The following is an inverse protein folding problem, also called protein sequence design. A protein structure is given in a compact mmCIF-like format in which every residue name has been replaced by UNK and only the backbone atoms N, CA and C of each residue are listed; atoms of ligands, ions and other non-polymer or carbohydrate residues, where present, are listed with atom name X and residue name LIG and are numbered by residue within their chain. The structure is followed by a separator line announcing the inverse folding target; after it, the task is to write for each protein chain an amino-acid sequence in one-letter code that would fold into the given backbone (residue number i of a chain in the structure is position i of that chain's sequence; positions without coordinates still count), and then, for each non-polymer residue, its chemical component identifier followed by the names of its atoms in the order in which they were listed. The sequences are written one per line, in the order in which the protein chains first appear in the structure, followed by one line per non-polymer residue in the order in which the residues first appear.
data_IF_077548745583
#
_entry.id   IF_077548745583
#
_cell.length_a   1.000
_cell.length_b   1.000
_cell.length_c   1.000
_cell.angle_alpha   90.00
_cell.angle_beta   90.00
_cell.angle_gamma   90.00
#
_symmetry.space_group_name_H-M   'P 1'
#
loop_
_entity.id
_entity.type
_entity.pdbx_description
1 polymer ?
#
# COMPACT_ATOMS: atom_id res chain seq x y z
N UNK A 1 -2.84 20.72 -0.57
CA UNK A 1 -3.30 19.58 0.45
C UNK A 1 -4.17 18.83 -0.49
N UNK A 2 -4.34 17.43 -0.96
CA UNK A 2 -5.34 16.65 -1.36
C UNK A 2 -6.27 16.08 -0.33
N UNK A 3 -6.90 16.76 0.32
CA UNK A 3 -7.82 15.70 0.81
C UNK A 3 -8.36 14.36 0.87
N UNK A 4 -7.61 13.60 1.80
CA UNK A 4 -7.94 12.05 1.69
C UNK A 4 -9.07 11.69 1.96
N UNK A 5 -10.63 11.25 0.62
CA UNK A 5 -11.59 10.88 0.68
C UNK A 5 -11.92 10.03 1.72
N UNK A 6 -12.78 10.89 3.18
CA UNK A 6 -13.49 10.10 4.08
C UNK A 6 -14.99 9.51 3.75
N UNK A 7 -14.53 7.87 4.00
CA UNK A 7 -15.80 7.43 3.85
C UNK A 7 -16.45 6.88 4.96
N UNK A 8 -17.99 6.97 5.16
CA UNK A 8 -18.69 6.42 6.22
C UNK A 8 -18.50 4.95 6.18
N UNK A 9 -18.41 4.05 7.23
CA UNK A 9 -18.32 2.95 7.26
C UNK A 9 -19.29 2.23 7.18
N UNK A 10 -20.48 2.63 6.81
CA UNK A 10 -22.04 1.86 6.34
C UNK A 10 -21.85 1.71 4.79
N UNK A 11 -21.01 2.69 4.09
CA UNK A 11 -19.98 2.38 2.57
C UNK A 11 -20.04 1.63 2.28
N UNK A 12 -18.54 0.90 3.62
CA UNK A 12 -18.38 -0.18 3.50
C UNK A 12 -18.65 -1.71 3.70
N UNK A 13 -19.74 -1.22 4.99
CA UNK A 13 -20.27 -3.07 5.20
C UNK A 13 -21.37 -3.25 4.05
N UNK A 14 -21.39 -2.68 2.55
CA UNK A 14 -22.38 -2.88 1.55
C UNK A 14 -21.38 -3.48 0.24
N UNK A 15 -19.88 -3.19 0.80
CA UNK A 15 -19.15 -3.54 -0.48
C UNK A 15 -18.77 -4.85 0.04
N UNK A 16 -18.21 -5.58 -0.87
CA UNK A 16 -17.93 -7.27 -1.52
C UNK A 16 -16.45 -7.21 -1.01
N UNK A 17 -15.52 -8.01 -0.28
CA UNK A 17 -14.13 -7.88 -0.18
C UNK A 17 -13.69 -7.45 -1.51
N UNK A 18 -14.13 -7.78 -2.72
CA UNK A 18 -13.19 -7.45 -3.94
C UNK A 18 -13.30 -6.51 -4.07
N UNK A 19 -14.45 -5.72 -3.79
CA UNK A 19 -15.03 -4.11 -4.55
C UNK A 19 -13.84 -3.48 -3.17
N UNK A 20 -13.90 -3.80 -2.24
CA UNK A 20 -13.05 -2.76 -0.87
C UNK A 20 -11.52 -3.12 -1.05
N UNK A 21 -11.32 -4.23 -1.33
CA UNK A 21 -9.72 -4.26 -2.17
C UNK A 21 -9.25 -3.75 -3.37
N UNK A 22 -10.11 -3.17 -3.87
CA UNK A 22 -10.28 -2.47 -5.24
C UNK A 22 -9.67 -0.91 -4.49
N UNK A 23 -10.93 -0.64 -3.84
CA UNK A 23 -11.14 0.65 -3.45
C UNK A 23 -9.46 0.62 -2.69
N UNK A 24 -8.75 0.04 -1.97
CA UNK A 24 -7.73 -0.03 -0.92
C UNK A 24 -6.88 0.18 -2.32
N UNK A 25 -7.13 -0.46 -3.35
CA UNK A 25 -6.17 -0.56 -4.03
C UNK A 25 -5.36 0.75 -5.09
N UNK A 26 -6.80 1.28 -5.06
CA UNK A 26 -6.90 2.82 -5.96
C UNK A 26 -5.98 3.71 -5.04
N UNK A 27 -6.49 3.91 -4.00
CA UNK A 27 -6.41 4.54 -2.20
C UNK A 27 -5.19 3.68 -1.51
N UNK A 28 -3.87 3.89 -2.01
CA UNK A 28 -2.69 3.59 -0.28
C UNK A 28 -3.10 3.68 0.63
N UNK A 29 -4.37 4.78 1.25
CA UNK A 29 -4.87 5.79 2.17
C UNK A 29 -6.24 5.30 2.46
N UNK A 30 -6.95 4.59 2.92
CA UNK A 30 -8.53 4.91 2.94
C UNK A 30 -8.67 5.22 4.67
N UNK A 31 -9.76 6.32 4.69
CA UNK A 31 -10.03 6.97 5.75
C UNK A 31 -11.60 6.51 6.05
N UNK A 32 -11.92 6.03 7.26
CA UNK A 32 -13.07 5.37 7.61
C UNK A 32 -13.84 6.37 8.73
N UNK A 33 -15.03 6.70 8.50
CA UNK A 33 -15.63 7.46 9.77
C UNK A 33 -15.97 6.09 10.38
N UNK A 34 -16.05 5.68 11.50
CA UNK A 34 -16.92 4.65 12.54
C UNK A 34 -18.00 5.42 12.84
N UNK A 35 -17.56 6.96 13.38
CA UNK A 35 -19.20 7.23 14.45
C UNK A 35 -18.46 9.03 14.13
N UNK A 36 -19.46 9.61 14.65
CA UNK A 36 -19.13 11.46 14.73
C UNK A 36 -17.85 11.94 15.62
N UNK A 37 -16.95 10.97 16.13
CA UNK A 37 -15.95 10.87 16.97
C UNK A 37 -14.49 10.22 16.59
N UNK A 38 -14.77 9.31 16.03
CA UNK A 38 -14.34 7.86 15.65
C UNK A 38 -13.52 8.06 14.26
N UNK A 39 -12.86 7.88 13.74
CA UNK A 39 -12.12 7.30 12.63
C UNK A 39 -10.92 6.90 12.82
N UNK A 40 -10.96 5.62 11.54
CA UNK A 40 -9.98 4.44 11.61
C UNK A 40 -9.45 4.54 10.36
N UNK A 41 -8.13 4.90 10.06
CA UNK A 41 -6.70 4.81 8.54
C UNK A 41 -6.88 3.42 8.92
N UNK A 42 -6.80 3.08 7.28
CA UNK A 42 -6.48 1.79 6.81
C UNK A 42 -5.29 2.19 5.74
N UNK A 43 -4.22 1.68 5.68
CA UNK A 43 -3.26 1.58 5.02
C UNK A 43 -2.72 0.62 4.07
N UNK A 44 -3.15 0.51 2.78
CA UNK A 44 -3.25 -1.01 1.98
C UNK A 44 -1.34 -0.68 1.87
N UNK A 45 -0.39 -1.27 2.68
CA UNK A 45 0.75 -1.39 2.04
C UNK A 45 0.62 -2.91 1.87
N UNK A 46 1.51 -3.46 0.58
CA UNK A 46 1.87 -4.33 -0.01
C UNK A 46 3.34 -4.72 0.59
N UNK A 47 3.34 -5.37 1.45
CA UNK A 47 4.74 -6.01 2.01
C UNK A 47 5.21 -6.93 1.37
N UNK A 48 5.94 -5.93 -0.06
CA UNK A 48 6.52 -7.16 -1.47
C UNK A 48 7.72 -7.86 -0.07
N UNK A 49 7.82 -9.64 0.20
CA UNK A 49 8.66 -9.97 0.62
C UNK A 49 10.55 -9.49 0.30
N UNK A 50 11.08 -9.52 1.03
CA UNK A 50 12.37 -8.72 1.06
C UNK A 50 13.20 -9.87 -0.05
N UNK A 51 13.62 -9.11 -1.13
CA UNK A 51 14.37 -9.90 -2.37
C UNK A 51 15.71 -10.40 -1.75
N UNK A 52 15.41 -11.67 -1.87
CA UNK A 52 15.96 -12.28 -1.35
C UNK A 52 17.59 -12.67 -1.74
N UNK A 53 18.83 -12.29 -0.46
CA UNK A 53 19.76 -11.78 -0.59
C UNK A 53 20.54 -13.65 -1.32
N UNK A 54 21.16 -13.10 -2.51
CA UNK A 54 21.54 -13.78 -3.25
C UNK A 54 22.99 -13.62 -2.77
N UNK A 55 23.63 -15.37 -2.22
CA UNK A 55 24.11 -15.53 -1.17
C UNK A 55 25.48 -16.11 -2.63
N UNK A 56 26.25 -14.69 -3.02
CA UNK A 56 26.39 -14.72 -4.64
C UNK A 56 27.78 -13.76 -4.03
N UNK A 57 29.25 -13.65 -4.69
CA UNK A 57 29.85 -12.74 -4.73
C UNK A 57 29.36 -12.08 -5.97
N UNK A 58 29.19 -10.98 -6.11
CA UNK A 58 29.65 -9.88 -7.30
C UNK A 58 30.62 -9.97 -7.74
N UNK A 59 31.17 -10.88 -9.05
CA UNK A 59 32.40 -10.71 -9.19
C UNK A 59 32.60 -9.08 -9.65
N UNK A 60 34.10 -8.68 -9.22
CA UNK A 60 34.27 -7.31 -9.72
C UNK A 60 34.59 -7.00 -11.02
N UNK A 61 33.53 -5.82 -11.44
CA UNK A 61 32.92 -5.61 -12.64
C UNK A 61 31.94 -5.49 -12.50
N UNK A 62 30.55 -6.32 -12.42
CA UNK A 62 29.19 -6.16 -12.76
C UNK A 62 28.78 -4.27 -12.10
N UNK A 63 29.06 -3.84 -10.93
CA UNK A 63 28.87 -3.37 -10.01
C UNK A 63 28.98 -1.83 -11.31
N UNK A 64 29.89 -1.97 -12.48
CA UNK A 64 30.44 -0.70 -13.23
C UNK A 64 29.56 -0.94 -14.32
N UNK A 65 28.60 -1.61 -15.03
CA UNK A 65 27.89 -2.48 -16.13
C UNK A 65 26.31 -2.16 -15.48
N UNK A 66 26.05 -1.67 -14.49
CA UNK A 66 24.39 -2.10 -14.19
C UNK A 66 24.13 -0.62 -13.84
N UNK A 67 24.86 -0.14 -12.56
CA UNK A 67 25.23 1.85 -12.13
C UNK A 67 25.46 2.36 -12.88
N UNK A 68 25.44 3.26 -13.87
CA UNK A 68 25.98 4.55 -14.45
C UNK A 68 26.08 5.33 -13.31
N UNK A 69 26.96 6.16 -12.95
CA UNK A 69 26.72 7.50 -12.15
C UNK A 69 25.64 8.28 -12.21
#
# INVERSE_FOLDING_TARGET
MESIPQIPLETIKNLYSNDFLSLLRQDETLIVQVSSSEVVRINASLELSPLLELDGSVNQGWKDAIYPE
#
